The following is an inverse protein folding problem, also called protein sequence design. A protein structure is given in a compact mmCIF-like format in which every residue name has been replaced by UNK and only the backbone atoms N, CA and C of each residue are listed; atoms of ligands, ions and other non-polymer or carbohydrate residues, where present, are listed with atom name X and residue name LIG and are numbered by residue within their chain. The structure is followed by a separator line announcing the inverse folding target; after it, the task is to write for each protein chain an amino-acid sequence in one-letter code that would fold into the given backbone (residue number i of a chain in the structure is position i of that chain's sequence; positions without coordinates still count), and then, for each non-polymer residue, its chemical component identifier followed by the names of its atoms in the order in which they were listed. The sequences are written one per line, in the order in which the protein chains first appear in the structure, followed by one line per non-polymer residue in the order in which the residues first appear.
data_IF_375591140507
#
_entry.id   IF_375591140507
#
_cell.length_a   1.000
_cell.length_b   1.000
_cell.length_c   1.000
_cell.angle_alpha   90.00
_cell.angle_beta   90.00
_cell.angle_gamma   90.00
#
_symmetry.space_group_name_H-M   'P 1'
#
loop_
_entity.id
_entity.type
_entity.pdbx_description
1 polymer ?
#
# COMPACT_ATOMS: atom_id res chain seq x y z
N UNK A 1 -17.38 13.03 35.26
CA UNK A 1 -17.70 11.90 34.14
C UNK A 1 -17.64 12.11 32.97
N UNK A 2 -18.04 13.11 32.43
CA UNK A 2 -17.97 12.74 30.87
C UNK A 2 -16.86 13.20 30.13
N UNK A 3 -15.96 14.11 30.87
CA UNK A 3 -14.36 14.23 30.40
C UNK A 3 -13.70 13.04 30.27
N UNK A 4 -13.42 12.31 31.00
CA UNK A 4 -12.86 10.96 30.48
C UNK A 4 -13.43 10.06 29.32
N UNK A 5 -14.72 9.38 29.67
CA UNK A 5 -15.67 9.10 28.29
C UNK A 5 -14.65 9.56 26.90
N UNK A 6 -14.89 10.82 26.52
CA UNK A 6 -14.48 11.59 25.62
C UNK A 6 -13.20 11.86 25.54
N UNK A 7 -11.92 11.40 26.24
CA UNK A 7 -10.98 10.90 26.19
C UNK A 7 -10.31 9.68 25.79
N UNK A 8 -11.32 8.53 26.50
CA UNK A 8 -10.78 7.10 25.66
C UNK A 8 -11.71 7.26 24.57
N UNK A 9 -12.32 7.36 23.83
CA UNK A 9 -13.18 7.50 22.58
C UNK A 9 -12.45 8.01 21.49
N UNK A 10 -11.59 9.70 22.18
CA UNK A 10 -10.93 9.94 21.00
C UNK A 10 -9.38 9.18 21.12
N UNK A 11 -8.90 8.21 22.22
CA UNK A 11 -7.61 7.44 22.07
C UNK A 11 -8.15 6.04 20.94
N UNK A 12 -9.14 5.92 21.02
CA UNK A 12 -9.49 4.30 20.53
C UNK A 12 -9.29 4.70 19.26
N UNK A 13 -10.40 5.29 18.76
CA UNK A 13 -10.52 6.02 17.35
C UNK A 13 -9.45 6.72 16.91
N UNK A 14 -8.18 7.18 16.78
CA UNK A 14 -6.75 7.83 16.84
C UNK A 14 -6.35 6.28 16.77
N UNK A 15 -6.90 5.21 17.83
CA UNK A 15 -5.68 3.60 17.62
C UNK A 15 -6.04 2.80 16.21
N UNK A 16 -7.44 3.51 16.01
CA UNK A 16 -8.23 2.33 14.72
C UNK A 16 -8.03 2.88 13.13
N UNK A 17 -8.10 4.29 13.51
CA UNK A 17 -7.56 5.00 11.95
C UNK A 17 -6.28 4.81 11.97
N UNK A 18 -5.23 5.06 12.47
CA UNK A 18 -3.81 4.30 12.56
C UNK A 18 -3.39 3.30 12.25
N UNK A 19 -3.95 2.20 12.53
CA UNK A 19 -3.89 0.81 11.95
C UNK A 19 -4.90 0.60 10.85
N UNK A 20 -5.71 1.46 10.27
CA UNK A 20 -6.52 1.10 9.24
C UNK A 20 -5.38 1.64 8.37
N UNK A 21 -5.06 3.03 8.57
CA UNK A 21 -4.40 3.68 7.66
C UNK A 21 -3.10 2.73 7.47
N UNK A 22 -2.17 2.47 8.60
CA UNK A 22 -0.71 1.74 8.24
C UNK A 22 -1.09 0.50 7.74
N UNK A 23 -2.12 -0.32 7.52
CA UNK A 23 -1.93 -1.37 7.03
C UNK A 23 -2.35 -1.40 5.34
N UNK A 24 -3.41 0.01 5.41
CA UNK A 24 -3.79 -0.04 3.93
C UNK A 24 -1.91 0.29 2.60
N UNK A 25 -1.97 1.28 3.72
CA UNK A 25 -0.19 1.56 2.94
C UNK A 25 0.92 0.56 2.85
N UNK A 26 0.93 -0.62 3.98
CA UNK A 26 1.99 -1.89 3.87
C UNK A 26 1.42 -2.71 2.98
N UNK A 27 0.15 -2.43 2.93
CA UNK A 27 -0.18 -3.54 1.48
C UNK A 27 -0.47 -3.18 0.40
N UNK A 28 -0.15 -1.70 0.50
CA UNK A 28 0.45 -1.30 -1.35
C UNK A 28 1.62 -1.02 -1.67
N UNK A 29 2.12 -0.93 -0.25
CA UNK A 29 3.47 -1.48 -0.45
C UNK A 29 4.56 -2.26 -0.54
N UNK A 30 4.09 -3.24 -0.32
CA UNK A 30 4.27 -4.61 -0.29
C UNK A 30 3.71 -5.40 -1.78
N UNK A 31 2.54 -4.70 -2.11
CA UNK A 31 1.82 -5.53 -3.43
C UNK A 31 2.79 -4.70 -4.72
N UNK A 32 3.27 -3.40 -4.56
CA UNK A 32 4.53 -3.25 -5.09
C UNK A 32 5.95 -3.86 -5.62
N UNK A 33 6.35 -3.93 -4.03
CA UNK A 33 7.48 -4.27 -4.21
C UNK A 33 7.30 -5.68 -5.10
N UNK A 34 6.32 -6.73 -4.71
CA UNK A 34 6.37 -7.82 -5.17
C UNK A 34 5.71 -7.40 -6.80
N UNK A 35 5.28 -6.95 -7.46
CA UNK A 35 5.34 -6.94 -8.66
C UNK A 35 6.44 -6.42 -8.86
N UNK A 36 7.39 -5.63 -8.59
CA UNK A 36 8.57 -5.09 -9.40
C UNK A 36 9.37 -7.06 -9.01
N UNK A 37 9.81 -7.30 -8.09
CA UNK A 37 10.71 -8.39 -8.50
C UNK A 37 9.90 -9.35 -9.28
N UNK A 38 8.87 -9.81 -9.10
CA UNK A 38 8.64 -10.66 -10.05
C UNK A 38 8.97 -10.33 -11.76
N UNK A 39 8.87 -9.47 -12.25
CA UNK A 39 8.96 -8.80 -13.15
C UNK A 39 10.82 -8.93 -13.47
N UNK A 40 11.67 -8.10 -12.40
CA UNK A 40 12.54 -8.59 -12.74
C UNK A 40 13.67 -10.02 -12.89
N UNK A 41 12.76 -11.21 -12.18
CA UNK A 41 12.99 -12.32 -12.22
C UNK A 41 12.41 -12.64 -13.40
N UNK A 42 11.70 -12.42 -14.30
CA UNK A 42 11.42 -12.37 -15.30
C UNK A 42 10.10 -13.70 -16.02
N UNK A 43 9.39 -13.59 -14.48
CA UNK A 43 8.25 -14.29 -14.11
C UNK A 43 6.92 -14.01 -14.62
N UNK A 44 6.94 -12.36 -14.23
CA UNK A 44 5.70 -11.33 -14.96
C UNK A 44 7.00 -10.61 -15.70
N UNK A 45 6.07 -10.33 -16.83
CA UNK A 45 5.95 -9.24 -17.96
C UNK A 45 6.02 -8.08 -17.72
N UNK A 46 6.85 -6.72 -17.88
CA UNK A 46 6.49 -5.51 -17.48
C UNK A 46 5.19 -5.02 -17.79
N UNK A 47 4.15 -5.34 -18.67
CA UNK A 47 2.78 -5.30 -19.17
C UNK A 47 2.04 -5.52 -17.94
N UNK A 48 2.26 -7.09 -17.97
CA UNK A 48 1.39 -7.61 -16.91
C UNK A 48 1.48 -7.22 -15.24
N UNK A 49 2.18 -6.62 -14.98
CA UNK A 49 2.72 -5.84 -13.86
C UNK A 49 2.25 -4.66 -13.64
N UNK A 50 2.61 -3.75 -14.95
CA UNK A 50 1.64 -2.68 -15.09
C UNK A 50 0.15 -2.86 -14.64
N UNK A 51 -0.44 -3.47 -15.67
CA UNK A 51 -1.85 -4.05 -15.47
C UNK A 51 -2.29 -4.29 -14.13
N UNK A 52 -1.43 -5.21 -13.64
CA UNK A 52 -1.71 -5.42 -11.88
C UNK A 52 -1.70 -4.26 -11.07
N UNK A 53 -0.77 -3.42 -11.40
CA UNK A 53 -0.62 -2.29 -10.92
C UNK A 53 -1.49 -0.98 -11.42
N UNK A 54 -2.33 -1.31 -12.02
CA UNK A 54 -3.10 -0.34 -12.23
C UNK A 54 -2.80 0.95 -13.09
N UNK A 55 -1.89 0.94 -13.54
CA UNK A 55 -0.65 1.93 -14.79
C UNK A 55 -0.30 1.64 -15.79
N UNK A 56 0.15 2.37 -16.47
CA UNK A 56 0.77 1.99 -17.61
C UNK A 56 2.16 1.60 -17.63
N UNK A 57 2.66 0.97 -18.82
CA UNK A 57 3.61 0.23 -18.70
C UNK A 57 4.90 0.97 -18.56
N UNK A 58 5.22 2.62 -19.46
CA UNK A 58 6.27 3.15 -18.64
C UNK A 58 5.98 3.99 -16.96
N UNK A 59 4.31 4.43 -17.01
CA UNK A 59 4.70 4.66 -15.85
C UNK A 59 5.06 3.62 -14.35
N UNK A 60 4.61 1.99 -14.74
CA UNK A 60 5.34 1.23 -13.74
C UNK A 60 6.89 1.17 -13.88
N UNK A 61 7.57 1.05 -15.22
CA UNK A 61 8.91 1.00 -15.38
C UNK A 61 9.84 2.17 -14.60
N UNK A 62 9.35 3.24 -14.90
CA UNK A 62 9.63 4.85 -14.24
C UNK A 62 10.03 4.33 -12.85
N UNK A 63 8.57 4.31 -11.91
CA UNK A 63 8.53 3.67 -10.98
C UNK A 63 9.05 2.51 -10.22
N UNK A 64 9.35 1.45 -10.91
CA UNK A 64 10.38 -0.04 -10.73
C UNK A 64 11.99 0.30 -10.81
N UNK A 65 12.19 1.57 -11.46
CA UNK A 65 13.51 2.10 -12.07
C UNK A 65 14.27 0.93 -13.08
N UNK A 66 13.62 0.17 -13.59
CA UNK A 66 13.26 -0.73 -14.77
C UNK A 66 13.83 0.01 -16.39
#
# INVERSE_FOLDING_TARGET
MAANEAHEEGREEGRAEGRAEGRAEGRAEGRWTTLVELVQEGILTLKDAAKRAGMSEDKFRKLAAL
#
